data_IF_132097575301
#
_entry.id   IF_132097575301
#
_cell.length_a   1.000
_cell.length_b   1.000
_cell.length_c   1.000
_cell.angle_alpha   90.00
_cell.angle_beta   90.00
_cell.angle_gamma   90.00
#
_symmetry.space_group_name_H-M   'P 1'
#
loop_
_entity.id
_entity.type
_entity.pdbx_description
1 polymer ?
#
# COMPACT_ATOMS: atom_id res chain seq x y z
N UNK A 1 -14.82 54.48 26.70
CA UNK A 1 -14.54 53.68 28.10
C UNK A 1 -13.24 52.91 27.77
N UNK A 2 -12.49 53.25 27.21
CA UNK A 2 -11.19 53.23 28.34
C UNK A 2 -11.24 51.41 28.53
N UNK A 3 -10.40 50.83 27.56
CA UNK A 3 -8.88 51.16 27.87
C UNK A 3 -7.87 50.14 28.04
N UNK A 4 -7.17 49.47 27.72
CA UNK A 4 -6.10 48.67 28.29
C UNK A 4 -4.88 48.08 27.09
N UNK A 5 -4.05 48.60 26.40
CA UNK A 5 -2.33 48.48 25.88
C UNK A 5 -1.91 47.46 27.32
N UNK A 6 -1.25 47.05 27.11
CA UNK A 6 0.45 46.13 28.18
C UNK A 6 1.20 45.65 27.09
N UNK A 7 1.57 46.14 26.20
CA UNK A 7 3.37 46.77 26.29
C UNK A 7 4.06 45.82 27.01
N UNK A 8 5.02 45.34 27.48
CA UNK A 8 6.08 45.48 27.98
C UNK A 8 7.16 43.92 27.77
N UNK A 9 7.61 44.23 26.56
CA UNK A 9 9.24 44.33 26.98
C UNK A 9 10.09 43.18 26.36
N UNK A 10 10.97 42.88 25.89
CA UNK A 10 12.08 43.43 25.66
C UNK A 10 13.14 42.70 26.31
N UNK A 11 13.90 41.99 26.54
CA UNK A 11 14.86 41.88 27.60
C UNK A 11 15.78 40.86 26.31
N UNK A 12 16.71 41.39 25.69
CA UNK A 12 17.81 41.01 25.28
C UNK A 12 19.35 41.46 26.08
N UNK A 13 20.14 40.29 26.29
CA UNK A 13 21.31 40.48 27.06
C UNK A 13 22.29 38.87 26.68
N UNK A 14 23.21 39.46 25.94
CA UNK A 14 24.19 38.28 25.62
C UNK A 14 25.21 37.87 26.38
N UNK A 15 25.79 37.07 26.97
CA UNK A 15 26.68 36.85 27.60
C UNK A 15 27.70 35.28 26.69
N UNK A 16 28.85 35.68 26.19
CA UNK A 16 30.31 35.50 26.84
C UNK A 16 30.26 34.08 26.41
N UNK A 17 31.32 33.49 25.08
CA UNK A 17 32.35 33.16 25.28
C UNK A 17 33.20 32.10 26.54
N UNK A 18 33.12 31.25 26.06
CA UNK A 18 34.19 30.11 26.48
C UNK A 18 34.81 29.31 25.93
N UNK A 19 36.08 29.91 25.26
CA UNK A 19 36.71 28.62 24.37
C UNK A 19 37.03 27.94 25.28
N UNK A 20 37.23 26.48 26.12
CA UNK A 20 38.24 25.66 26.51
C UNK A 20 38.30 24.88 24.99
N UNK A 21 39.74 24.62 24.76
CA UNK A 21 40.37 24.26 23.83
C UNK A 21 40.89 22.91 24.55
N UNK A 22 40.32 21.43 24.48
CA UNK A 22 40.88 20.61 24.94
C UNK A 22 41.00 19.09 23.66
N UNK A 23 41.94 19.15 23.47
CA UNK A 23 42.33 18.15 22.52
C UNK A 23 42.59 17.19 23.43
N UNK A 24 42.07 15.95 23.18
CA UNK A 24 42.12 14.52 23.80
C UNK A 24 41.61 13.65 22.49
N UNK A 25 42.88 12.66 22.25
CA UNK A 25 42.99 11.51 22.02
C UNK A 25 41.59 10.72 21.08
N UNK A 26 42.28 10.33 19.86
CA UNK A 26 42.01 9.79 18.52
C UNK A 26 41.70 8.17 19.28
N UNK A 27 40.72 8.02 19.51
CA UNK A 27 40.61 6.57 20.08
C UNK A 27 39.80 5.87 18.84
N UNK A 28 40.62 5.03 18.28
CA UNK A 28 40.07 4.20 16.81
C UNK A 28 39.12 3.17 17.28
N UNK A 29 37.80 3.27 17.94
CA UNK A 29 36.82 2.32 17.93
C UNK A 29 36.28 2.41 16.58
N UNK A 30 37.18 1.32 15.87
CA UNK A 30 36.44 0.39 14.61
C UNK A 30 34.85 0.13 14.90
N UNK A 31 33.90 1.06 14.56
CA UNK A 31 32.47 0.59 14.39
C UNK A 31 32.07 -0.82 14.13
N UNK A 32 31.39 -1.48 15.08
CA UNK A 32 30.92 -2.86 15.05
C UNK A 32 30.21 -2.63 13.30
N UNK A 33 30.86 -4.11 12.74
CA UNK A 33 30.59 -4.20 11.62
C UNK A 33 28.51 -3.88 11.34
N UNK A 34 28.10 -3.16 10.94
CA UNK A 34 26.48 -3.02 10.59
C UNK A 34 26.55 -4.04 9.79
N UNK A 35 25.57 -5.03 9.81
CA UNK A 35 25.15 -6.02 8.52
C UNK A 35 24.71 -5.32 7.77
N UNK A 36 25.05 -5.61 7.19
CA UNK A 36 24.05 -4.99 5.95
C UNK A 36 22.87 -5.37 5.85
N UNK A 37 22.13 -4.09 6.32
CA UNK A 37 20.62 -4.14 6.47
C UNK A 37 20.41 -4.47 5.24
N UNK A 38 19.79 -5.48 4.72
CA UNK A 38 19.57 -5.89 3.28
C UNK A 38 18.53 -5.17 3.09
N UNK A 39 18.73 -4.09 1.81
CA UNK A 39 18.20 -3.13 1.03
C UNK A 39 17.09 -3.79 0.31
N UNK A 40 15.96 -3.13 0.96
CA UNK A 40 14.60 -4.14 0.22
C UNK A 40 15.09 -3.49 -1.57
N UNK A 41 14.97 -4.65 -1.84
CA UNK A 41 15.38 -5.29 -3.00
C UNK A 41 14.12 -4.37 -4.17
N UNK A 42 14.21 -3.47 -4.19
CA UNK A 42 13.22 -2.95 -5.04
C UNK A 42 12.78 -3.83 -6.59
N UNK A 43 12.03 -4.69 -6.07
CA UNK A 43 11.39 -5.89 -6.87
C UNK A 43 11.08 -5.53 -7.87
N UNK A 44 11.73 -5.96 -9.03
CA UNK A 44 11.64 -5.41 -10.53
C UNK A 44 9.80 -5.44 -11.13
N UNK A 45 9.34 -4.63 -11.59
CA UNK A 45 8.32 -4.09 -11.98
C UNK A 45 8.06 -5.71 -12.92
N UNK A 46 6.62 -6.59 -12.93
CA UNK A 46 6.55 -7.92 -12.92
C UNK A 46 5.65 -7.89 -14.60
N UNK A 47 6.38 -8.31 -15.92
CA UNK A 47 5.55 -8.69 -16.75
C UNK A 47 4.78 -9.62 -16.54
N UNK A 48 2.86 -9.25 -16.45
CA UNK A 48 2.08 -10.52 -16.37
C UNK A 48 2.31 -11.66 -17.20
N UNK A 49 3.38 -11.59 -18.14
CA UNK A 49 3.11 -12.94 -18.84
C UNK A 49 4.01 -13.89 -18.61
N UNK A 50 4.83 -13.14 -17.68
CA UNK A 50 5.84 -13.87 -16.99
C UNK A 50 5.42 -14.71 -15.67
N UNK A 51 4.34 -14.42 -15.49
CA UNK A 51 3.39 -14.95 -14.08
C UNK A 51 2.25 -16.30 -14.90
N UNK A 52 2.73 -17.38 -14.42
CA UNK A 52 2.22 -18.57 -14.76
C UNK A 52 0.82 -18.63 -14.76
N UNK A 53 0.09 -19.24 -15.45
CA UNK A 53 -1.38 -19.73 -15.35
C UNK A 53 -2.06 -20.38 -14.13
N UNK A 54 -3.16 -19.51 -13.83
CA UNK A 54 -3.88 -19.89 -12.52
C UNK A 54 -3.47 -21.73 -12.25
N UNK A 55 -2.59 -21.47 -10.91
CA UNK A 55 -3.29 -23.02 -10.52
C UNK A 55 -4.37 -23.37 -9.29
N UNK A 56 -5.55 -23.67 -9.28
CA UNK A 56 -6.61 -23.79 -8.39
C UNK A 56 -5.90 -24.85 -7.68
N UNK A 57 -5.04 -25.55 -7.51
CA UNK A 57 -4.39 -26.62 -6.43
C UNK A 57 -3.71 -25.86 -5.22
N UNK A 58 -3.19 -24.92 -5.77
CA UNK A 58 -2.63 -24.04 -4.63
C UNK A 58 -3.23 -22.82 -3.70
N UNK A 59 -4.71 -23.12 -4.48
CA UNK A 59 -5.41 -21.70 -3.74
C UNK A 59 -6.21 -22.44 -2.20
N UNK A 60 -5.93 -21.40 -0.73
CA UNK A 60 -6.59 -21.48 0.15
C UNK A 60 -7.99 -22.33 -0.07
N UNK A 61 -8.56 -22.46 0.77
CA UNK A 61 -10.14 -23.45 0.78
C UNK A 61 -10.50 -21.82 1.34
N UNK A 62 -12.19 -22.04 1.13
CA UNK A 62 -13.04 -21.08 0.97
C UNK A 62 -13.33 -20.38 2.83
N UNK A 63 -12.67 -21.41 3.82
CA UNK A 63 -13.13 -21.33 5.18
C UNK A 63 -11.69 -20.58 5.31
N UNK A 64 -10.72 -20.51 5.38
CA UNK A 64 -9.38 -20.03 5.64
C UNK A 64 -8.71 -18.45 4.55
N UNK A 65 -9.51 -17.95 3.72
CA UNK A 65 -9.30 -17.14 2.96
C UNK A 65 -8.65 -15.70 3.84
N UNK A 66 -8.12 -16.09 5.32
CA UNK A 66 -6.45 -14.96 5.74
C UNK A 66 -5.60 -15.95 5.55
N UNK A 67 -5.43 -17.02 4.59
CA UNK A 67 -4.11 -17.20 4.03
C UNK A 67 -4.08 -16.68 2.26
N UNK A 68 -4.99 -16.31 2.17
CA UNK A 68 -4.79 -15.85 0.41
C UNK A 68 -3.42 -14.51 0.16
N UNK A 69 -2.97 -15.01 -0.93
CA UNK A 69 -1.34 -14.47 -0.58
C UNK A 69 -1.19 -13.17 -2.30
N UNK A 70 -2.47 -14.20 -2.99
CA UNK A 70 -2.52 -13.48 -4.22
C UNK A 70 -3.01 -11.70 -4.15
N UNK A 71 -3.13 -11.03 -5.28
CA UNK A 71 -3.82 -9.45 -4.83
C UNK A 71 -4.99 -9.57 -4.55
N UNK A 72 -5.59 -9.11 -4.29
CA UNK A 72 -6.68 -9.41 -3.36
C UNK A 72 -7.40 -7.47 -3.42
N UNK A 73 -8.68 -7.71 -4.47
CA UNK A 73 -9.48 -6.33 -4.90
C UNK A 73 -10.60 -6.69 -4.46
N UNK A 74 -11.11 -5.19 -4.21
CA UNK A 74 -12.62 -4.97 -3.11
C UNK A 74 -13.54 -3.70 -4.08
N UNK A 75 -14.15 -4.66 -5.03
CA UNK A 75 -15.27 -3.39 -5.82
C UNK A 75 -16.02 -2.35 -4.87
N UNK A 76 -15.86 -1.33 -4.80
CA UNK A 76 -16.86 0.04 -3.82
C UNK A 76 -17.46 0.46 -4.64
N UNK A 77 -18.45 1.59 -4.34
CA UNK A 77 -18.82 2.88 -5.07
C UNK A 77 -17.60 4.03 -5.30
N UNK A 78 -17.33 4.22 -5.03
CA UNK A 78 -15.83 5.04 -5.33
C UNK A 78 -14.57 4.84 -6.03
N UNK A 79 -14.29 3.26 -6.26
CA UNK A 79 -13.70 2.69 -7.02
C UNK A 79 -13.49 1.40 -6.67
N UNK A 80 -11.87 0.82 -6.77
CA UNK A 80 -11.41 -0.43 -6.71
C UNK A 80 -10.81 0.01 -6.07
N UNK A 81 -10.70 -0.83 -4.59
CA UNK A 81 -9.87 -1.04 -3.48
C UNK A 81 -8.64 -2.28 -3.65
N UNK A 82 -7.42 -2.22 -4.00
CA UNK A 82 -6.40 -3.13 -3.75
C UNK A 82 -5.68 -3.22 -2.16
N UNK A 83 -6.49 -3.93 -1.90
CA UNK A 83 -5.78 -4.81 -0.29
C UNK A 83 -4.37 -4.78 -0.33
N UNK A 84 -3.35 -4.15 0.91
CA UNK A 84 -2.16 -4.52 0.83
C UNK A 84 -2.09 -5.47 2.02
N UNK A 85 -2.15 -6.90 1.97
CA UNK A 85 -2.40 -8.19 2.69
C UNK A 85 -0.97 -8.25 3.99
N UNK A 86 -0.05 -7.06 4.03
CA UNK A 86 0.60 -7.23 4.92
C UNK A 86 0.37 -5.99 6.25
N UNK A 87 -0.70 -4.37 5.94
CA UNK A 87 -0.94 -4.09 7.03
C UNK A 87 -2.27 -3.85 6.56
N UNK A 88 -3.14 -4.63 5.58
CA UNK A 88 -4.44 -4.63 5.50
C UNK A 88 -5.04 -3.25 4.91
N UNK A 89 -4.12 -2.05 4.68
CA UNK A 89 -4.69 -1.06 3.94
C UNK A 89 -5.23 -1.38 2.96
N UNK A 90 -5.97 -0.25 2.00
CA UNK A 90 -6.73 -0.26 1.11
C UNK A 90 -6.38 0.74 0.05
N UNK A 91 -6.13 0.55 -0.44
CA UNK A 91 -5.54 2.16 -1.81
C UNK A 91 -6.74 2.04 -2.84
N UNK A 92 -7.38 2.89 -2.68
CA UNK A 92 -8.52 3.26 -3.41
C UNK A 92 -7.75 3.97 -5.29
N UNK A 93 -8.58 3.13 -5.78
CA UNK A 93 -7.92 3.03 -7.48
C UNK A 93 -9.39 3.24 -8.29
N UNK A 94 -9.17 3.56 -9.73
CA UNK A 94 -10.29 4.24 -10.38
C UNK A 94 -9.76 2.57 -11.57
N UNK A 95 -10.99 2.39 -12.10
CA UNK A 95 -10.77 1.23 -13.01
C UNK A 95 -9.87 1.11 -14.20
N UNK A 96 -9.44 2.36 -14.52
CA UNK A 96 -8.28 2.76 -15.46
C UNK A 96 -6.42 2.46 -14.62
N UNK A 97 -6.58 2.49 -13.40
CA UNK A 97 -5.18 2.76 -13.06
C UNK A 97 -4.89 0.92 -12.62
N UNK A 98 -5.78 0.28 -12.20
CA UNK A 98 -6.05 -1.39 -11.73
C UNK A 98 -4.85 -2.00 -13.03
N UNK A 99 -4.35 -2.30 -14.80
CA UNK A 99 -3.19 -2.86 -15.03
C UNK A 99 -2.12 -2.51 -14.69
N UNK A 100 -1.87 -0.84 -14.67
CA UNK A 100 -0.62 -0.55 -13.76
C UNK A 100 -0.43 -0.83 -12.70
N UNK A 101 -1.29 -0.85 -11.83
CA UNK A 101 -1.11 -1.50 -10.45
C UNK A 101 -0.70 -2.85 -9.93
N UNK A 102 -1.86 -3.40 -10.82
CA UNK A 102 -1.45 -4.80 -11.02
C UNK A 102 -0.17 -5.32 -11.45
N UNK A 103 0.81 -4.71 -13.03
CA UNK A 103 1.66 -5.15 -13.59
C UNK A 103 2.94 -4.58 -12.44
N UNK A 104 2.54 -3.64 -11.53
CA UNK A 104 3.77 -3.02 -10.71
C UNK A 104 3.84 -4.15 -9.95
N UNK A 105 3.35 -5.01 -9.00
CA UNK A 105 3.87 -5.89 -8.26
C UNK A 105 4.40 -6.66 -8.69
N UNK A 106 5.35 -7.14 -7.97
CA UNK A 106 6.09 -8.12 -8.05
C UNK A 106 5.71 -9.45 -8.12
N UNK A 107 6.66 -10.26 -9.20
CA UNK A 107 6.19 -12.05 -8.77
C UNK A 107 6.05 -12.69 -7.99
N UNK A 108 6.82 -12.43 -6.89
CA UNK A 108 6.62 -13.15 -5.51
C UNK A 108 5.29 -12.70 -4.57
N UNK A 109 4.33 -11.78 -5.27
CA UNK A 109 2.99 -11.55 -5.21
C UNK A 109 1.67 -12.25 -5.79
N UNK A 110 2.14 -13.25 -6.69
CA UNK A 110 1.26 -14.21 -7.30
C UNK A 110 2.00 -15.54 -7.13
N UNK A 111 1.82 -16.10 -5.80
CA UNK A 111 2.58 -17.67 -5.86
C UNK A 111 1.21 -18.37 -6.19
N UNK A 112 -0.07 -18.03 -6.12
CA UNK A 112 -0.94 -19.22 -7.07
C UNK A 112 -1.61 -18.32 -8.62
N UNK A 113 -0.12 -18.23 -9.14
CA UNK A 113 -0.65 -17.52 -10.55
C UNK A 113 -1.53 -16.69 -11.21
N UNK A 114 -1.39 -16.27 -12.34
CA UNK A 114 -2.34 -15.06 -12.91
C UNK A 114 -3.97 -15.04 -11.96
N UNK A 115 -3.97 -14.97 -10.76
CA UNK A 115 -5.52 -14.89 -9.97
C UNK A 115 -5.80 -14.06 -8.95
N UNK A 116 -6.77 -13.07 -9.25
CA UNK A 116 -7.22 -12.64 -8.01
C UNK A 116 -8.27 -12.51 -7.28
N UNK A 117 -8.32 -12.17 -6.02
CA UNK A 117 -9.68 -12.29 -4.92
C UNK A 117 -10.28 -10.90 -5.53
N UNK A 118 -11.80 -11.31 -5.63
CA UNK A 118 -12.62 -10.15 -5.07
C UNK A 118 -13.90 -10.31 -4.64
N UNK A 119 -13.50 -9.02 -3.59
CA UNK A 119 -14.90 -8.73 -2.92
C UNK A 119 -15.83 -7.80 -3.47
N UNK A 120 -17.40 -7.68 -3.32
CA UNK A 120 -17.70 -6.60 -3.20
C UNK A 120 -17.76 -6.10 -1.68
N UNK A 121 -17.56 -4.60 -1.40
CA UNK A 121 -18.28 -3.50 -0.16
C UNK A 121 -19.64 -3.63 -0.54
N UNK A 122 -20.36 -3.79 0.54
CA UNK A 122 -21.38 -3.44 1.01
C UNK A 122 -21.14 -1.89 1.62
N UNK A 123 -22.10 -1.15 0.90
CA UNK A 123 -21.94 0.44 0.83
C UNK A 123 -22.56 0.63 2.14
N UNK A 124 -22.31 1.48 2.97
CA UNK A 124 -22.55 2.00 4.30
C UNK A 124 -24.17 2.31 4.29
N UNK A 125 -24.40 3.01 3.06
CA UNK A 125 -25.51 3.27 2.98
C UNK A 125 -26.14 2.76 1.63
N UNK A 126 -26.95 1.68 1.53
CA UNK A 126 -27.14 0.88 0.15
C UNK A 126 -28.41 1.93 -0.88
N UNK A 127 -27.85 2.83 -1.40
CA UNK A 127 -29.09 3.45 -2.00
C UNK A 127 -28.90 2.46 -3.69
N UNK A 128 -29.44 2.96 -3.83
CA UNK A 128 -29.55 2.48 -5.83
C UNK A 128 -28.55 3.39 -6.29
N UNK A 129 -28.00 4.33 -6.40
CA UNK A 129 -27.05 5.12 -7.06
C UNK A 129 -25.72 4.17 -6.60
N UNK A 130 -25.71 4.04 -4.68
CA UNK A 130 -24.26 3.52 -4.85
C UNK A 130 -24.16 1.74 -5.25
N UNK A 131 -25.43 1.23 -5.62
CA UNK A 131 -25.34 -0.05 -5.65
C UNK A 131 -25.05 -0.11 -7.23
N UNK A 132 -25.47 0.76 -8.30
CA UNK A 132 -24.89 0.90 -9.51
C UNK A 132 -23.81 1.39 -9.67
N UNK A 133 -23.31 1.69 -9.29
CA UNK A 133 -21.82 2.26 -9.00
C UNK A 133 -21.10 1.10 -8.69
N UNK A 134 -21.14 0.19 -8.00
CA UNK A 134 -20.33 -0.76 -7.68
C UNK A 134 -20.40 -1.43 -8.56
N UNK A 135 -21.45 -2.14 -9.14
CA UNK A 135 -22.05 -2.88 -10.78
C UNK A 135 -21.02 -2.65 -11.65
N UNK A 136 -20.85 -1.15 -11.69
CA UNK A 136 -20.41 -0.52 -12.86
C UNK A 136 -18.84 -0.73 -12.66
N UNK A 137 -18.50 -0.17 -11.58
CA UNK A 137 -16.71 -0.96 -11.17
C UNK A 137 -16.84 -2.34 -11.24
N UNK A 138 -17.56 -3.10 -11.01
CA UNK A 138 -17.14 -4.70 -11.12
C UNK A 138 -17.44 -4.42 -12.27
N UNK A 139 -18.25 -4.31 -13.53
CA UNK A 139 -18.08 -4.71 -15.09
C UNK A 139 -16.57 -4.52 -15.49
N UNK A 140 -15.96 -2.98 -15.31
CA UNK A 140 -15.14 -2.80 -16.15
C UNK A 140 -14.13 -3.32 -15.04
N UNK A 141 -13.68 -3.67 -14.11
CA UNK A 141 -13.09 -4.90 -13.56
C UNK A 141 -12.82 -6.17 -13.90
N UNK A 142 -13.64 -6.55 -14.33
CA UNK A 142 -14.06 -7.82 -15.04
C UNK A 142 -13.61 -8.05 -16.35
N UNK A 143 -13.91 -6.93 -16.99
CA UNK A 143 -13.23 -6.72 -18.30
C UNK A 143 -11.91 -6.50 -18.51
N UNK A 144 -11.17 -5.49 -17.60
CA UNK A 144 -9.88 -5.07 -17.31
C UNK A 144 -9.09 -6.44 -17.18
N UNK A 145 -9.56 -7.28 -16.13
CA UNK A 145 -8.52 -8.15 -15.75
C UNK A 145 -8.90 -10.04 -16.79
N UNK A 146 -10.00 -9.66 -17.69
CA UNK A 146 -9.88 -10.63 -18.77
C UNK A 146 -8.90 -10.03 -19.87
N UNK A 147 -9.34 -8.80 -20.16
CA UNK A 147 -8.06 -8.71 -21.31
C UNK A 147 -6.32 -8.67 -20.87
N UNK A 148 -6.20 -8.53 -19.52
CA UNK A 148 -5.21 -9.10 -19.19
C UNK A 148 -4.96 -10.66 -18.93
N UNK A 149 -5.56 -11.80 -19.33
CA UNK A 149 -5.92 -12.81 -18.80
C UNK A 149 -5.47 -13.29 -17.06
N UNK A 150 -6.16 -12.38 -16.50
CA UNK A 150 -6.09 -12.55 -14.88
C UNK A 150 -7.08 -13.23 -14.82
N UNK A 151 -7.09 -14.29 -14.00
CA UNK A 151 -8.67 -14.95 -13.46
C UNK A 151 -9.14 -13.88 -12.30
N UNK A 152 -10.18 -14.03 -12.01
CA UNK A 152 -10.98 -13.71 -11.08
C UNK A 152 -11.09 -15.15 -10.16
N UNK A 153 -11.34 -14.76 -8.83
CA UNK A 153 -11.78 -15.89 -7.57
C UNK A 153 -12.54 -14.80 -6.81
N UNK A 154 -13.87 -15.11 -6.78
CA UNK A 154 -14.72 -14.44 -5.52
C UNK A 154 -14.54 -14.80 -4.65
N UNK A 155 -14.59 -13.90 -3.79
CA UNK A 155 -14.59 -13.59 -2.27
C UNK A 155 -16.07 -14.38 -1.43
N UNK A 156 -15.79 -15.11 -0.93
CA UNK A 156 -17.51 -16.06 -0.25
C UNK A 156 -18.28 -14.71 0.86
#
# INVERSE_FOLDING_TARGET
>A
MAGGENVVRSLVLPILVSLILLASLVACSKPPDAEPVAAAQASKPTNLESIPAPDPSKYPSFRDMSEWKNPYLVVREDGIGLVDLSNHEVHILKPEQIPAELVSLPSSAWPYGRVVLVAEAVPKIPTDRAKAEVRKNRGLLAGTLKEMDVRIREAP
#
